data_IF_588434519571
#
_entry.id   IF_588434519571
#
_cell.length_a   1.000
_cell.length_b   1.000
_cell.length_c   1.000
_cell.angle_alpha   90.00
_cell.angle_beta   90.00
_cell.angle_gamma   90.00
#
_symmetry.space_group_name_H-M   'P 1'
#
loop_
_entity.id
_entity.type
_entity.pdbx_description
1 polymer ?
#
# COMPACT_ATOMS: atom_id res chain seq x y z
N UNK A 1 -40.19 97.94 -31.45
CA UNK A 1 -41.16 98.19 -31.14
C UNK A 1 -42.97 97.23 -31.08
N UNK A 2 -42.20 96.52 -29.81
CA UNK A 2 -43.35 95.48 -28.78
C UNK A 2 -43.35 95.06 -28.08
N UNK A 3 -44.27 95.43 -27.09
CA UNK A 3 -43.55 95.37 -25.57
C UNK A 3 -44.32 93.98 -25.30
N UNK A 4 -43.31 93.50 -24.34
CA UNK A 4 -43.05 92.22 -23.83
C UNK A 4 -44.03 92.42 -22.45
N UNK A 5 -45.20 91.09 -22.03
CA UNK A 5 -45.91 91.33 -21.33
C UNK A 5 -45.41 90.34 -20.08
N UNK A 6 -44.75 90.61 -19.07
CA UNK A 6 -44.66 89.70 -18.22
C UNK A 6 -45.50 88.83 -17.75
N UNK A 7 -46.25 87.67 -17.55
CA UNK A 7 -46.60 86.76 -16.69
C UNK A 7 -46.33 86.49 -15.54
N UNK A 8 -46.53 86.85 -14.26
CA UNK A 8 -45.94 86.33 -13.08
C UNK A 8 -46.54 84.89 -12.64
N UNK A 9 -46.78 84.01 -12.64
CA UNK A 9 -46.72 82.73 -12.20
C UNK A 9 -46.87 82.69 -10.89
N UNK A 10 -47.39 81.96 -10.25
CA UNK A 10 -47.96 81.74 -8.91
C UNK A 10 -47.09 80.96 -8.09
N UNK A 11 -46.50 80.99 -7.02
CA UNK A 11 -45.41 80.07 -5.95
C UNK A 11 -46.26 79.08 -5.95
N UNK A 12 -46.55 78.11 -6.71
CA UNK A 12 -47.08 76.93 -5.82
C UNK A 12 -46.06 76.06 -4.85
N UNK A 13 -47.03 76.26 -3.73
CA UNK A 13 -45.48 75.74 -2.73
C UNK A 13 -45.90 74.08 -3.25
N UNK A 14 -44.45 73.38 -3.40
CA UNK A 14 -44.14 72.14 -3.64
C UNK A 14 -43.62 71.65 -1.88
N UNK A 15 -44.81 70.93 -1.12
CA UNK A 15 -44.87 70.43 -0.02
C UNK A 15 -43.82 69.03 -0.95
N UNK A 16 -42.45 69.12 -0.72
CA UNK A 16 -41.54 68.11 -0.60
C UNK A 16 -41.74 67.18 0.86
N UNK A 17 -42.71 66.29 0.43
CA UNK A 17 -42.88 65.11 1.15
C UNK A 17 -41.77 64.52 1.46
N UNK A 18 -40.63 64.78 2.10
CA UNK A 18 -40.21 63.45 2.57
C UNK A 18 -40.11 62.09 2.65
N UNK A 19 -40.51 61.77 1.80
CA UNK A 19 -41.26 60.06 2.00
C UNK A 19 -39.32 59.61 2.68
N UNK A 20 -39.01 59.74 3.61
CA UNK A 20 -38.25 58.96 4.52
C UNK A 20 -38.72 57.17 3.80
N UNK A 21 -37.77 56.77 2.85
CA UNK A 21 -37.79 56.03 2.06
C UNK A 21 -37.40 54.89 3.70
N UNK A 22 -38.25 54.18 4.15
CA UNK A 22 -37.98 53.28 5.10
C UNK A 22 -37.00 52.22 4.18
N UNK A 23 -35.98 52.10 4.71
CA UNK A 23 -34.89 51.10 4.24
C UNK A 23 -35.31 50.05 4.58
N UNK A 24 -36.49 49.53 3.75
CA UNK A 24 -36.50 48.00 3.92
C UNK A 24 -34.94 47.23 4.13
N UNK A 25 -35.39 46.55 5.02
CA UNK A 25 -33.42 46.37 5.73
C UNK A 25 -33.76 45.02 4.75
N UNK A 26 -32.62 44.84 4.27
CA UNK A 26 -32.47 43.66 3.14
C UNK A 26 -31.97 42.63 3.91
N UNK A 27 -32.82 41.67 3.76
CA UNK A 27 -33.41 39.99 4.46
C UNK A 27 -31.53 39.68 3.57
N UNK A 28 -30.76 38.77 3.88
CA UNK A 28 -29.60 38.43 3.16
C UNK A 28 -28.57 36.89 3.85
N UNK A 29 -28.09 35.69 3.33
CA UNK A 29 -26.86 35.64 3.83
C UNK A 29 -25.98 35.49 2.96
N UNK A 30 -24.73 35.49 3.53
CA UNK A 30 -23.48 35.65 2.27
C UNK A 30 -22.49 35.08 2.47
N UNK A 31 -21.86 33.98 1.80
CA UNK A 31 -20.93 32.95 2.20
C UNK A 31 -19.87 32.93 1.18
N UNK A 32 -18.78 32.86 2.40
CA UNK A 32 -17.32 33.12 1.59
C UNK A 32 -16.31 31.52 1.69
N UNK A 33 -16.02 31.13 0.83
CA UNK A 33 -16.31 31.36 -0.47
C UNK A 33 -17.79 30.51 -0.50
N UNK A 34 -18.53 30.55 -2.30
CA UNK A 34 -19.57 29.57 -2.61
C UNK A 34 -19.16 28.11 -2.41
N UNK A 35 -18.03 27.89 -3.13
CA UNK A 35 -17.73 26.20 -2.68
C UNK A 35 -16.38 26.47 -2.09
N UNK A 36 -16.46 25.35 -1.53
CA UNK A 36 -15.36 24.64 -0.88
C UNK A 36 -14.93 23.49 -0.98
N UNK A 37 -13.67 23.22 -1.88
CA UNK A 37 -13.35 21.81 -1.74
C UNK A 37 -12.28 21.38 -0.87
N UNK A 38 -12.52 20.09 -0.39
CA UNK A 38 -11.80 19.97 0.94
C UNK A 38 -11.07 18.50 0.41
N UNK A 39 -10.08 17.95 1.20
CA UNK A 39 -9.44 16.75 1.42
C UNK A 39 -10.49 16.03 2.27
N UNK A 40 -10.29 14.97 2.79
CA UNK A 40 -11.07 13.55 3.56
C UNK A 40 -10.54 14.00 4.60
N UNK A 41 -10.67 13.59 5.88
CA UNK A 41 -10.95 14.05 7.37
C UNK A 41 -10.05 15.29 7.87
N UNK A 42 -10.15 16.36 6.88
CA UNK A 42 -9.85 17.20 7.13
C UNK A 42 -11.13 18.22 7.90
N UNK A 43 -10.79 19.39 8.37
CA UNK A 43 -11.76 20.48 9.00
C UNK A 43 -12.35 21.72 7.62
N UNK A 44 -13.35 21.53 8.08
CA UNK A 44 -13.75 22.90 6.91
C UNK A 44 -14.47 23.88 7.78
N UNK A 45 -14.37 24.78 7.51
CA UNK A 45 -14.57 26.32 8.22
C UNK A 45 -15.46 26.92 7.03
N UNK A 46 -16.80 26.81 7.05
CA UNK A 46 -17.74 27.77 6.11
C UNK A 46 -18.09 29.26 6.86
N UNK A 47 -17.12 30.29 6.38
CA UNK A 47 -17.53 31.22 6.48
C UNK A 47 -18.71 32.21 6.23
N UNK A 48 -20.10 32.72 6.90
CA UNK A 48 -21.42 33.21 7.01
C UNK A 48 -21.32 34.18 7.56
N UNK A 49 -22.38 35.28 6.65
CA UNK A 49 -22.61 36.14 7.30
C UNK A 49 -23.97 35.99 7.35
N UNK A 50 -24.96 36.92 7.86
CA UNK A 50 -26.33 37.46 7.71
C UNK A 50 -26.95 38.42 8.27
N UNK A 51 -27.69 38.90 7.85
CA UNK A 51 -28.07 40.25 8.36
C UNK A 51 -30.11 40.20 7.46
N UNK A 52 -30.79 41.21 8.74
CA UNK A 52 -31.95 41.24 8.98
C UNK A 52 -32.34 42.53 9.03
N UNK A 53 -33.95 43.04 8.80
CA UNK A 53 -34.60 44.19 9.54
C UNK A 53 -34.19 44.96 10.49
N UNK A 54 -34.00 45.89 10.89
CA UNK A 54 -34.02 46.24 12.72
C UNK A 54 -35.29 45.63 12.95
N UNK A 55 -35.02 45.72 14.28
CA UNK A 55 -37.02 45.09 14.95
C UNK A 55 -37.13 43.76 15.08
N UNK A 56 -36.41 42.82 14.41
CA UNK A 56 -36.63 41.48 14.50
C UNK A 56 -35.81 41.01 15.52
N UNK A 57 -36.17 39.84 16.11
CA UNK A 57 -35.29 38.54 16.84
C UNK A 57 -35.28 37.83 16.54
N UNK A 58 -33.96 37.12 16.68
CA UNK A 58 -33.32 35.84 15.97
C UNK A 58 -33.74 34.79 17.21
N UNK A 59 -35.03 33.97 17.26
CA UNK A 59 -35.37 32.95 17.85
C UNK A 59 -34.69 31.57 17.51
N UNK A 60 -34.36 31.04 16.34
CA UNK A 60 -33.34 29.76 15.94
C UNK A 60 -32.62 30.29 14.67
N UNK A 61 -31.22 29.59 14.88
CA UNK A 61 -30.00 30.12 13.79
C UNK A 61 -29.83 28.54 13.67
N UNK A 62 -29.68 28.08 12.39
CA UNK A 62 -29.05 26.05 12.36
C UNK A 62 -28.81 26.12 10.66
N UNK A 63 -27.71 25.38 10.55
CA UNK A 63 -27.59 24.94 9.09
C UNK A 63 -28.46 23.49 8.48
N UNK A 64 -28.30 23.28 7.67
CA UNK A 64 -29.25 22.26 6.66
C UNK A 64 -28.62 21.81 5.57
N UNK A 65 -28.73 20.58 5.10
CA UNK A 65 -27.91 20.29 3.74
C UNK A 65 -29.52 20.07 2.99
N UNK A 66 -29.29 20.09 1.89
CA UNK A 66 -30.30 19.42 0.95
C UNK A 66 -31.40 20.27 -0.18
N UNK A 67 -32.54 20.28 -0.54
CA UNK A 67 -33.68 20.72 -1.47
C UNK A 67 -33.77 22.29 -1.06
N UNK A 68 -33.32 23.42 -1.30
CA UNK A 68 -33.11 24.70 -0.55
C UNK A 68 -35.27 25.61 -0.26
N UNK A 69 -35.91 24.45 -0.96
CA UNK A 69 -37.47 24.35 -1.35
C UNK A 69 -38.08 24.22 -0.21
N UNK A 70 -37.61 22.93 0.62
CA UNK A 70 -37.88 22.41 1.94
C UNK A 70 -38.30 23.44 3.15
N UNK A 71 -39.70 23.53 3.25
CA UNK A 71 -40.63 24.05 4.47
C UNK A 71 -39.88 23.65 5.82
N UNK A 72 -39.55 23.37 5.81
CA UNK A 72 -39.19 22.68 7.59
C UNK A 72 -37.42 21.95 7.53
N UNK A 73 -36.53 22.13 6.47
CA UNK A 73 -35.59 21.39 6.76
C UNK A 73 -35.06 20.94 8.07
N UNK A 74 -34.68 19.48 8.15
CA UNK A 74 -33.45 19.38 9.68
C UNK A 74 -32.48 20.36 9.58
N UNK A 75 -32.09 20.33 11.13
CA UNK A 75 -31.05 21.46 11.62
C UNK A 75 -29.93 20.34 11.64
N UNK A 76 -29.37 20.49 11.24
CA UNK A 76 -27.40 19.56 10.56
C UNK A 76 -27.09 19.02 12.60
N UNK A 77 -27.36 20.14 13.13
CA UNK A 77 -26.81 19.86 14.95
C UNK A 77 -28.16 18.48 15.74
N UNK A 78 -29.17 18.24 14.95
CA UNK A 78 -29.68 17.70 15.68
C UNK A 78 -29.57 16.21 14.55
N UNK A 79 -28.73 16.03 13.65
CA UNK A 79 -28.21 14.82 12.27
C UNK A 79 -27.38 13.96 13.66
N UNK A 80 -27.14 12.82 14.11
CA UNK A 80 -26.24 11.83 14.52
C UNK A 80 -25.08 11.96 13.79
N UNK A 81 -24.87 11.90 12.76
CA UNK A 81 -24.04 11.85 11.93
C UNK A 81 -23.43 13.36 11.78
N UNK A 82 -23.76 14.17 11.93
CA UNK A 82 -23.00 15.96 12.07
C UNK A 82 -23.20 16.07 13.48
N UNK A 83 -23.78 15.65 14.92
CA UNK A 83 -23.76 16.44 15.87
C UNK A 83 -22.44 16.44 16.57
N UNK A 84 -21.78 15.17 16.43
CA UNK A 84 -20.03 15.71 16.86
C UNK A 84 -18.96 16.39 16.29
N UNK A 85 -19.19 16.27 14.78
CA UNK A 85 -18.53 16.86 13.80
C UNK A 85 -18.74 17.91 13.53
N UNK A 86 -19.90 19.20 13.93
CA UNK A 86 -20.34 20.10 13.60
C UNK A 86 -20.23 20.85 14.88
N UNK A 87 -19.47 22.45 14.49
CA UNK A 87 -19.84 23.57 15.59
C UNK A 87 -20.06 24.66 15.28
N UNK A 88 -21.24 25.09 15.16
CA UNK A 88 -21.58 26.65 15.41
C UNK A 88 -21.10 27.06 15.96
N UNK A 89 -19.92 28.18 15.05
CA UNK A 89 -18.97 29.46 15.82
C UNK A 89 -19.64 30.68 15.33
N UNK A 90 -21.01 30.63 14.66
CA UNK A 90 -21.76 32.21 14.83
C UNK A 90 -22.18 32.87 16.00
N UNK A 91 -22.89 33.87 15.63
CA UNK A 91 -23.80 34.68 16.56
C UNK A 91 -25.47 34.30 16.44
N UNK A 92 -26.28 35.11 17.51
CA UNK A 92 -27.53 35.68 16.79
C UNK A 92 -27.58 37.30 15.81
N UNK A 93 -26.26 37.49 15.73
CA UNK A 93 -26.86 38.70 15.14
C UNK A 93 -26.30 39.04 13.30
N UNK A 94 -24.87 38.56 13.29
CA UNK A 94 -24.58 38.37 11.95
C UNK A 94 -23.56 37.68 11.08
N UNK A 95 -22.99 36.93 12.52
CA UNK A 95 -22.08 35.80 11.97
C UNK A 95 -22.82 34.32 12.40
N UNK A 96 -22.89 33.40 10.87
CA UNK A 96 -23.33 31.95 11.32
C UNK A 96 -22.28 31.40 10.68
N UNK A 97 -21.43 31.57 10.93
CA UNK A 97 -19.76 30.52 10.61
C UNK A 97 -20.32 29.15 11.29
N UNK A 98 -19.82 27.87 10.40
CA UNK A 98 -19.62 26.96 11.04
C UNK A 98 -18.37 26.29 10.67
N UNK A 99 -18.23 25.24 11.70
CA UNK A 99 -16.89 24.24 11.48
C UNK A 99 -17.48 22.71 11.48
N UNK A 100 -17.09 22.02 10.00
CA UNK A 100 -17.18 20.80 10.13
C UNK A 100 -16.16 20.05 10.16
N UNK A 101 -15.56 19.42 10.86
CA UNK A 101 -14.79 18.48 11.20
C UNK A 101 -14.39 17.24 10.69
N UNK A 102 -13.43 16.48 10.37
CA UNK A 102 -13.62 14.76 9.91
C UNK A 102 -13.83 14.69 8.85
N UNK A 103 -14.28 15.98 7.36
CA UNK A 103 -15.22 15.62 6.42
C UNK A 103 -14.85 14.33 5.74
N UNK A 104 -15.87 13.34 5.19
CA UNK A 104 -15.87 12.14 4.56
C UNK A 104 -16.71 12.89 2.93
N UNK A 105 -16.33 11.55 2.21
CA UNK A 105 -17.66 12.07 0.84
C UNK A 105 -18.96 12.17 1.25
N UNK A 106 -18.94 11.53 2.22
CA UNK A 106 -20.78 11.69 2.19
C UNK A 106 -21.33 13.03 2.63
N UNK A 107 -20.33 14.16 3.18
CA UNK A 107 -20.69 15.35 3.25
C UNK A 107 -20.57 16.21 1.97
N UNK A 108 -20.26 15.54 0.98
CA UNK A 108 -20.28 16.07 -0.48
C UNK A 108 -21.49 17.06 -0.67
N UNK A 109 -21.98 17.87 -0.42
CA UNK A 109 -23.37 18.52 -0.57
C UNK A 109 -23.39 19.84 -0.57
N UNK A 110 -24.57 20.43 -0.87
CA UNK A 110 -25.19 21.81 -0.81
C UNK A 110 -25.37 21.91 0.61
N UNK A 111 -25.07 23.10 1.43
CA UNK A 111 -25.33 23.41 2.43
C UNK A 111 -25.84 24.97 2.57
N UNK A 112 -27.01 24.92 3.70
CA UNK A 112 -27.72 26.45 3.49
C UNK A 112 -27.85 27.01 5.21
N UNK A 113 -27.49 28.05 5.49
CA UNK A 113 -27.89 28.55 6.83
C UNK A 113 -29.34 29.23 6.62
N UNK A 114 -30.21 28.66 7.44
CA UNK A 114 -31.46 29.51 7.94
C UNK A 114 -31.77 29.87 9.67
N UNK A 115 -32.75 31.15 9.25
CA UNK A 115 -33.08 31.26 10.62
C UNK A 115 -33.90 32.00 10.64
N UNK A 116 -34.75 32.10 12.09
CA UNK A 116 -36.03 32.21 12.15
C UNK A 116 -36.36 33.32 13.04
N UNK A 117 -37.11 34.45 12.84
CA UNK A 117 -37.86 35.44 13.63
C UNK A 117 -38.71 35.08 14.77
N UNK A 118 -38.92 36.41 15.65
CA UNK A 118 -40.06 36.04 16.37
C UNK A 118 -41.23 36.87 16.11
N UNK A 119 -41.55 36.62 14.33
CA UNK A 119 -42.20 37.16 14.07
C UNK A 119 -42.61 35.94 12.92
N UNK A 120 -43.78 35.87 13.06
CA UNK A 120 -44.28 34.51 12.07
C UNK A 120 -44.03 34.66 10.24
N UNK A 121 -43.54 35.63 9.33
CA UNK A 121 -43.35 35.39 8.40
C UNK A 121 -41.72 35.45 8.44
N UNK A 122 -40.76 36.07 9.41
CA UNK A 122 -39.45 36.16 9.70
C UNK A 122 -38.67 34.64 9.48
N UNK A 123 -39.09 34.27 8.47
CA UNK A 123 -38.17 32.78 8.24
C UNK A 123 -37.19 32.78 6.67
N UNK A 124 -35.90 33.10 7.06
CA UNK A 124 -35.40 32.82 5.82
C UNK A 124 -34.20 31.91 5.87
N UNK A 125 -33.93 31.91 4.43
CA UNK A 125 -32.91 30.84 4.15
C UNK A 125 -31.98 31.29 2.83
N UNK A 126 -30.46 30.67 3.09
CA UNK A 126 -29.56 31.24 2.08
C UNK A 126 -29.45 30.94 0.77
N UNK A 127 -30.06 31.09 0.19
CA UNK A 127 -30.08 31.34 -1.50
C UNK A 127 -28.86 32.04 -2.21
N UNK A 128 -27.88 31.04 -3.58
CA UNK A 128 -27.94 29.84 -3.15
C UNK A 128 -26.98 29.83 -1.87
N UNK A 129 -27.09 28.25 -1.81
CA UNK A 129 -26.01 28.10 -0.15
C UNK A 129 -24.13 27.47 -1.10
N UNK A 130 -23.97 27.01 0.12
CA UNK A 130 -22.28 26.94 -0.32
C UNK A 130 -21.92 25.29 -0.54
N UNK A 131 -21.74 25.15 -1.54
CA UNK A 131 -21.34 23.61 -1.85
C UNK A 131 -19.84 23.23 -1.43
N UNK A 132 -20.30 22.72 -0.43
CA UNK A 132 -19.05 21.41 -0.23
C UNK A 132 -18.79 20.04 -1.14
N UNK A 133 -17.50 20.09 -1.80
CA UNK A 133 -17.07 19.02 -2.42
C UNK A 133 -16.02 18.76 -1.22
N UNK A 134 -15.96 17.15 -1.29
CA UNK A 134 -14.92 16.45 -0.54
C UNK A 134 -13.90 15.21 -1.19
N UNK A 135 -12.95 15.39 -1.19
CA UNK A 135 -11.86 14.44 -2.10
C UNK A 135 -11.12 13.77 -1.89
N UNK A 136 -10.59 12.70 -2.08
CA UNK A 136 -9.34 11.78 -1.56
C UNK A 136 -7.90 11.81 -2.38
N UNK A 137 -7.58 11.71 -1.89
CA UNK A 137 -5.62 11.66 -2.30
C UNK A 137 -5.84 10.24 -3.20
N UNK A 138 -5.18 10.29 -4.47
CA UNK A 138 -5.05 9.30 -5.40
C UNK A 138 -3.69 9.04 -6.14
N UNK A 139 -2.97 8.31 -5.67
CA UNK A 139 -1.82 8.03 -6.49
C UNK A 139 -2.13 6.94 -7.65
N UNK A 140 -1.31 8.07 -8.86
CA UNK A 140 -1.50 7.33 -10.15
C UNK A 140 -0.16 6.95 -10.33
N UNK A 141 -0.06 5.65 -11.10
CA UNK A 141 1.42 4.57 -11.67
C UNK A 141 0.95 4.40 -13.21
N UNK A 142 2.07 4.77 -14.11
CA UNK A 142 2.13 3.91 -15.29
C UNK A 142 1.66 2.45 -15.04
N UNK A 143 0.75 1.60 -16.19
CA UNK A 143 0.23 0.36 -15.91
C UNK A 143 1.33 -0.45 -15.65
N UNK A 144 2.64 -0.11 -17.27
CA UNK A 144 4.06 -1.09 -16.85
C UNK A 144 5.03 -0.63 -16.69
N UNK A 145 5.66 -0.72 -15.88
CA UNK A 145 6.81 -0.31 -15.08
C UNK A 145 7.98 -1.54 -15.42
N UNK A 146 9.37 -1.06 -16.50
CA UNK A 146 10.26 -2.13 -16.75
C UNK A 146 11.35 -1.50 -15.40
N UNK A 147 12.10 -2.68 -15.07
CA UNK A 147 13.60 -1.84 -14.46
C UNK A 147 14.46 -1.59 -15.34
N UNK A 148 15.30 -0.04 -14.95
CA UNK A 148 15.80 0.65 -15.75
C UNK A 148 14.88 1.94 -16.33
N UNK A 149 13.20 1.97 -16.37
CA UNK A 149 13.02 2.84 -16.68
C UNK A 149 12.52 4.09 -15.96
N UNK A 150 12.68 5.25 -16.28
CA UNK A 150 12.01 6.26 -15.86
C UNK A 150 10.84 6.54 -15.84
N UNK A 151 10.19 6.62 -14.50
CA UNK A 151 8.71 6.97 -14.23
C UNK A 151 8.91 8.03 -13.16
N UNK A 152 7.82 8.56 -13.13
CA UNK A 152 6.99 9.10 -12.20
C UNK A 152 5.52 8.79 -11.38
N UNK A 153 5.08 8.72 -10.66
CA UNK A 153 3.87 8.12 -9.76
C UNK A 153 3.48 9.83 -9.25
N UNK A 154 2.24 9.99 -9.75
CA UNK A 154 1.21 11.67 -9.27
C UNK A 154 0.50 10.95 -8.05
N UNK A 155 0.62 12.14 -6.98
CA UNK A 155 0.02 12.46 -6.10
C UNK A 155 -1.26 13.48 -6.30
N UNK A 156 -2.65 12.80 -6.93
CA UNK A 156 -3.89 13.69 -7.62
C UNK A 156 -4.91 14.15 -6.49
N UNK A 157 -5.44 14.68 -6.98
CA UNK A 157 -6.62 15.32 -6.01
C UNK A 157 -7.87 16.22 -6.72
N UNK A 158 -8.91 15.47 -6.82
CA UNK A 158 -9.87 16.74 -7.94
C UNK A 158 -10.03 18.18 -7.01
N UNK A 159 -9.98 18.34 -6.13
CA UNK A 159 -9.47 19.60 -5.28
C UNK A 159 -8.40 20.02 -5.76
N UNK A 160 -8.02 21.37 -6.79
CA UNK A 160 -6.60 22.19 -6.50
C UNK A 160 -5.92 22.28 -5.02
N UNK A 161 -5.10 21.75 -5.37
CA UNK A 161 -4.31 21.90 -4.01
C UNK A 161 -3.70 23.21 -4.33
N UNK A 162 -2.95 23.60 -3.19
CA UNK A 162 -2.19 25.15 -3.43
C UNK A 162 -1.05 24.74 -3.71
N UNK A 163 -0.44 25.97 -4.80
CA UNK A 163 1.14 26.06 -5.28
C UNK A 163 2.10 25.85 -4.03
N UNK A 164 1.64 25.84 -2.75
CA UNK A 164 2.75 25.41 -1.63
C UNK A 164 2.27 23.93 -1.03
N UNK A 165 1.76 23.44 -0.99
CA UNK A 165 1.14 22.10 -0.88
C UNK A 165 2.48 21.52 -1.02
N UNK A 166 2.86 20.57 0.17
CA UNK A 166 3.52 19.74 0.44
C UNK A 166 3.53 18.45 0.49
N UNK A 167 4.02 17.51 -0.02
CA UNK A 167 3.91 16.24 -0.33
C UNK A 167 4.65 15.26 0.69
N UNK A 168 4.08 14.31 1.08
CA UNK A 168 5.03 13.30 1.72
C UNK A 168 4.60 11.69 1.05
N UNK A 169 5.23 10.85 0.53
CA UNK A 169 5.50 9.93 -0.14
C UNK A 169 5.78 8.91 0.77
N UNK A 170 5.34 7.55 0.99
CA UNK A 170 5.28 6.61 1.64
C UNK A 170 4.92 5.22 0.75
N UNK A 171 6.35 4.12 1.29
CA UNK A 171 6.30 3.29 0.17
C UNK A 171 6.41 2.12 1.62
N UNK A 172 5.66 1.23 1.47
CA UNK A 172 5.16 -0.53 2.48
C UNK A 172 4.55 0.28 3.58
N UNK A 173 3.88 1.52 3.65
CA UNK A 173 3.75 1.94 4.98
C UNK A 173 5.18 3.10 5.92
N UNK A 174 6.36 3.13 4.95
CA UNK A 174 7.32 3.46 5.39
C UNK A 174 7.27 5.13 4.84
N UNK A 175 7.85 6.29 5.46
CA UNK A 175 7.83 7.56 5.09
C UNK A 175 9.17 7.38 3.98
N UNK A 176 9.25 7.83 3.36
CA UNK A 176 10.40 7.97 2.03
C UNK A 176 9.95 9.50 2.35
N UNK A 177 12.00 9.87 1.61
CA UNK A 177 12.39 10.63 1.81
C UNK A 177 12.44 11.18 0.39
N UNK A 178 12.37 12.36 -0.16
CA UNK A 178 11.81 12.92 -2.10
C UNK A 178 12.95 14.13 -1.57
N UNK A 179 13.39 14.06 -3.07
CA UNK A 179 14.07 15.38 -3.67
C UNK A 179 13.68 16.89 -3.42
N UNK A 180 12.51 17.10 -3.54
CA UNK A 180 11.49 17.57 -3.89
C UNK A 180 9.87 17.77 -2.98
N UNK A 181 9.92 18.12 -1.84
CA UNK A 181 8.82 18.06 -0.92
C UNK A 181 7.40 19.08 -1.87
N UNK A 182 7.81 20.03 -2.50
CA UNK A 182 6.70 20.78 -3.30
C UNK A 182 6.02 20.23 -4.29
N UNK A 183 6.63 19.20 -4.68
CA UNK A 183 6.43 18.28 -5.74
C UNK A 183 5.06 17.11 -5.46
N UNK A 184 4.49 17.38 -6.03
CA UNK A 184 2.96 15.86 -6.39
C UNK A 184 3.73 14.65 -7.15
N UNK A 185 4.72 14.85 -7.68
CA UNK A 185 5.71 13.80 -8.39
C UNK A 185 6.41 13.21 -7.34
N UNK A 186 6.28 11.62 -7.41
CA UNK A 186 7.83 11.03 -7.09
C UNK A 186 8.39 10.52 -8.04
N UNK A 187 9.48 10.65 -8.55
CA UNK A 187 10.48 10.15 -9.58
C UNK A 187 11.27 9.04 -9.27
N UNK A 188 11.13 8.39 -10.03
CA UNK A 188 11.88 6.72 -9.67
C UNK A 188 12.82 6.78 -11.22
N UNK A 189 14.47 7.26 -11.00
CA UNK A 189 15.04 6.85 -12.16
C UNK A 189 16.47 7.03 -11.55
N UNK A 190 16.94 5.53 -12.22
CA UNK A 190 15.95 4.37 -13.14
C UNK A 190 15.54 4.08 -12.18
N UNK A 191 14.67 2.98 -12.53
CA UNK A 191 13.55 2.12 -11.95
C UNK A 191 14.24 0.84 -11.65
N UNK A 192 14.41 0.42 -10.35
CA UNK A 192 14.84 -0.54 -10.18
C UNK A 192 13.99 -1.84 -9.33
N UNK A 193 14.24 -3.00 -9.16
CA UNK A 193 13.48 -3.91 -8.74
C UNK A 193 12.95 -3.87 -7.31
N UNK A 194 13.80 -3.59 -6.53
CA UNK A 194 13.26 -2.49 -4.72
C UNK A 194 12.49 -1.90 -4.48
N UNK A 195 12.13 -1.21 -6.00
CA UNK A 195 11.26 0.04 -6.00
C UNK A 195 9.65 -0.28 -6.08
N UNK A 196 9.50 -1.82 -6.72
CA UNK A 196 8.43 -2.61 -6.23
C UNK A 196 7.86 -2.57 -4.97
N UNK A 197 6.34 -2.51 -4.84
CA UNK A 197 5.88 -2.39 -3.48
C UNK A 197 4.62 -1.19 -3.32
N UNK A 198 3.90 -1.44 -2.40
CA UNK A 198 2.63 -0.16 -2.44
C UNK A 198 3.04 1.29 -1.70
N UNK A 199 2.72 1.96 -3.06
CA UNK A 199 2.99 3.27 -2.59
C UNK A 199 1.85 4.45 -2.41
N UNK A 200 1.53 5.24 -1.60
CA UNK A 200 0.80 5.89 -0.93
C UNK A 200 1.25 7.39 -0.80
N UNK A 201 0.38 8.57 -0.65
CA UNK A 201 0.69 9.82 -0.42
C UNK A 201 0.17 10.66 0.35
N UNK A 202 0.48 11.63 0.69
CA UNK A 202 -0.38 12.32 1.91
C UNK A 202 0.27 14.39 2.00
N UNK A 203 -0.76 14.90 2.00
CA UNK A 203 -0.43 16.40 2.15
C UNK A 203 -0.16 16.47 3.42
N UNK A 204 0.92 17.44 3.66
CA UNK A 204 1.42 17.84 5.08
C UNK A 204 0.73 18.72 5.77
N UNK A 205 0.44 18.94 6.68
CA UNK A 205 -0.45 19.19 7.72
C UNK A 205 -1.59 18.62 7.60
N UNK A 206 -2.06 17.51 7.16
CA UNK A 206 -3.22 17.14 6.69
C UNK A 206 -3.13 15.49 7.48
N UNK A 207 -4.10 14.94 7.98
CA UNK A 207 -4.02 13.82 8.61
C UNK A 207 -4.66 12.11 7.95
N UNK A 208 -4.99 12.78 6.64
CA UNK A 208 -5.18 11.44 5.74
C UNK A 208 -3.98 11.08 4.47
N UNK A 209 -4.13 9.63 4.45
CA UNK A 209 -3.16 9.32 3.19
C UNK A 209 -3.92 8.57 2.12
N UNK A 210 -3.86 8.69 1.15
CA UNK A 210 -4.43 8.31 0.01
C UNK A 210 -4.30 6.42 0.34
N UNK A 211 -5.12 5.57 -0.63
CA UNK A 211 -4.95 4.77 -0.51
C UNK A 211 -3.81 3.99 -1.06
N UNK A 212 -3.29 2.91 -0.97
CA UNK A 212 -1.46 2.31 -1.24
C UNK A 212 -2.21 1.65 -2.55
N UNK A 213 -0.99 2.31 -3.62
CA UNK A 213 -1.27 1.89 -5.01
C UNK A 213 -0.17 0.68 -5.29
N UNK A 214 0.13 -0.26 -5.48
CA UNK A 214 1.17 -1.39 -5.82
C UNK A 214 1.70 -0.92 -7.40
N UNK A 215 2.77 -0.53 -7.20
CA UNK A 215 3.98 -0.51 -8.01
C UNK A 215 4.49 -1.97 -8.62
N UNK A 216 4.15 -2.65 -9.67
CA UNK A 216 5.06 -4.08 -10.08
C UNK A 216 5.82 -3.45 -11.34
N UNK A 217 7.07 -3.94 -10.74
CA UNK A 217 8.37 -3.40 -11.51
C UNK A 217 8.55 -5.01 -12.09
N UNK A 218 8.36 -4.72 -13.89
CA UNK A 218 8.99 -5.95 -14.71
C UNK A 218 10.10 -5.97 -15.02
N UNK A 219 10.73 -7.20 -14.89
CA UNK A 219 12.46 -7.71 -15.16
C UNK A 219 12.57 -8.95 -15.37
N UNK A 220 14.02 -8.96 -16.62
CA UNK A 220 14.28 -10.35 -16.85
C UNK A 220 14.90 -11.40 -15.39
N UNK A 221 14.59 -12.61 -16.00
CA UNK A 221 15.61 -13.39 -15.36
C UNK A 221 16.81 -13.32 -15.04
N UNK A 222 17.29 -12.64 -13.17
CA UNK A 222 18.24 -12.46 -12.51
C UNK A 222 18.87 -13.86 -11.62
N UNK A 223 18.47 -14.86 -10.58
CA UNK A 223 19.12 -15.81 -9.81
C UNK A 223 18.40 -16.79 -10.85
N UNK A 224 19.25 -17.94 -11.40
CA UNK A 224 18.45 -18.55 -11.92
C UNK A 224 19.72 -19.81 -11.29
N UNK A 225 19.04 -20.73 -10.85
CA UNK A 225 20.14 -22.43 -10.14
C UNK A 225 19.83 -22.93 -10.08
N UNK A 226 19.88 -24.72 -10.46
CA UNK A 226 19.51 -26.06 -10.16
C UNK A 226 19.88 -26.47 -8.72
N UNK A 227 18.95 -26.96 -8.22
CA UNK A 227 18.87 -28.17 -6.89
C UNK A 227 18.87 -29.06 -7.49
N UNK A 228 19.68 -30.24 -6.81
CA UNK A 228 19.26 -31.85 -7.27
C UNK A 228 18.88 -32.56 -6.19
N UNK A 229 18.38 -33.67 -6.03
CA UNK A 229 17.67 -34.06 -4.61
C UNK A 229 17.67 -35.52 -5.71
N UNK A 230 18.16 -36.61 -4.57
CA UNK A 230 19.05 -36.75 -3.44
C UNK A 230 20.63 -35.51 -3.80
N UNK A 231 21.20 -35.31 -2.53
CA UNK A 231 22.24 -34.53 -2.80
C UNK A 231 23.53 -35.52 -2.83
N UNK A 232 23.32 -36.33 -2.17
CA UNK A 232 24.03 -37.38 -2.07
C UNK A 232 24.67 -38.16 -3.51
N UNK A 233 25.66 -39.34 -3.48
CA UNK A 233 25.63 -39.97 -4.60
C UNK A 233 24.50 -40.92 -5.25
N UNK A 234 24.92 -40.69 -6.20
CA UNK A 234 23.60 -41.21 -7.17
C UNK A 234 23.97 -42.55 -7.95
N UNK A 235 23.68 -43.73 -7.75
CA UNK A 235 23.64 -45.18 -8.60
C UNK A 235 22.33 -45.19 -9.36
N UNK A 236 22.94 -46.23 -10.66
CA UNK A 236 22.16 -46.40 -11.46
C UNK A 236 20.61 -47.15 -10.80
N UNK A 237 19.23 -46.84 -11.02
CA UNK A 237 18.54 -47.00 -11.05
C UNK A 237 17.78 -46.00 -9.56
N UNK A 238 18.38 -45.07 -9.30
CA UNK A 238 17.84 -44.13 -8.10
C UNK A 238 16.64 -42.95 -8.92
N UNK A 239 16.20 -42.44 -8.29
CA UNK A 239 15.18 -41.72 -8.66
C UNK A 239 15.95 -40.65 -8.28
N UNK A 240 15.84 -39.24 -9.72
CA UNK A 240 16.35 -37.88 -9.29
C UNK A 240 15.82 -36.78 -9.81
N UNK A 241 15.43 -35.65 -8.70
CA UNK A 241 14.75 -34.75 -9.08
C UNK A 241 15.82 -33.39 -9.37
N UNK A 242 15.53 -32.52 -10.42
CA UNK A 242 16.40 -31.47 -10.68
C UNK A 242 15.30 -30.63 -10.34
N UNK A 243 15.42 -29.32 -9.30
CA UNK A 243 14.64 -28.17 -9.35
C UNK A 243 15.77 -26.91 -10.07
N UNK A 244 14.89 -25.76 -10.79
CA UNK A 244 15.02 -24.24 -11.32
C UNK A 244 14.51 -23.77 -10.70
N UNK A 245 15.23 -22.92 -10.00
CA UNK A 245 14.80 -21.21 -9.50
C UNK A 245 14.89 -19.93 -9.92
N UNK A 246 14.31 -19.31 -9.86
CA UNK A 246 14.76 -17.69 -11.21
C UNK A 246 14.02 -17.07 -10.59
N UNK A 247 14.66 -15.77 -10.32
CA UNK A 247 13.47 -14.70 -9.98
C UNK A 247 13.56 -13.51 -11.33
N UNK A 248 12.20 -13.40 -11.39
CA UNK A 248 11.71 -12.40 -12.41
C UNK A 248 10.44 -12.13 -12.23
N UNK A 249 10.20 -11.03 -13.07
CA UNK A 249 8.76 -10.48 -13.21
C UNK A 249 8.47 -10.06 -14.68
N UNK A 250 7.89 -10.73 -15.18
CA UNK A 250 6.58 -12.17 -14.94
C UNK A 250 7.85 -13.33 -14.80
N UNK A 251 7.08 -14.20 -14.41
CA UNK A 251 7.39 -15.56 -13.66
C UNK A 251 8.04 -16.43 -15.19
N UNK A 252 9.24 -16.95 -15.16
CA UNK A 252 10.11 -16.73 -16.57
C UNK A 252 9.44 -18.33 -16.25
N UNK A 253 9.61 -19.20 -18.26
CA UNK A 253 9.46 -20.07 -18.33
C UNK A 253 10.87 -20.57 -18.27
N UNK A 254 10.90 -22.26 -17.71
CA UNK A 254 11.92 -22.84 -17.29
C UNK A 254 12.06 -24.25 -18.58
N UNK A 255 13.63 -24.38 -19.23
CA UNK A 255 13.76 -25.38 -20.47
C UNK A 255 15.35 -26.32 -19.59
N UNK A 256 14.97 -27.27 -19.20
CA UNK A 256 16.38 -28.16 -19.24
C UNK A 256 17.26 -28.69 -20.28
N UNK A 257 18.52 -28.21 -20.15
CA UNK A 257 19.10 -28.26 -21.31
C UNK A 257 20.90 -29.37 -20.79
N UNK A 258 21.05 -30.51 -21.86
CA UNK A 258 21.89 -31.57 -21.19
C UNK A 258 22.87 -31.49 -22.66
N UNK A 259 23.87 -31.18 -22.98
CA UNK A 259 24.37 -31.14 -23.85
C UNK A 259 24.66 -30.32 -24.85
N UNK A 260 23.68 -29.20 -24.26
CA UNK A 260 23.39 -28.19 -25.70
C UNK A 260 21.91 -28.44 -26.50
N UNK A 261 21.00 -29.68 -26.13
CA UNK A 261 19.46 -29.70 -26.60
C UNK A 261 18.88 -29.60 -25.20
N UNK A 262 17.58 -29.54 -26.06
CA UNK A 262 16.42 -29.41 -24.70
C UNK A 262 16.29 -30.91 -24.30
N UNK A 263 16.16 -30.73 -23.17
CA UNK A 263 15.85 -32.34 -22.57
C UNK A 263 14.52 -32.21 -21.64
N UNK A 264 13.97 -31.11 -21.48
CA UNK A 264 12.35 -30.83 -20.40
C UNK A 264 12.18 -29.59 -20.03
N UNK A 265 11.00 -29.10 -19.69
CA UNK A 265 10.53 -28.37 -19.40
C UNK A 265 9.71 -28.77 -18.26
N UNK A 266 9.69 -26.82 -17.53
CA UNK A 266 8.84 -26.49 -16.02
C UNK A 266 9.90 -26.59 -15.49
N UNK A 267 9.53 -26.22 -13.90
CA UNK A 267 10.63 -26.21 -12.47
C UNK A 267 11.19 -27.62 -11.66
N UNK A 268 10.36 -28.09 -12.39
CA UNK A 268 10.80 -30.06 -11.93
C UNK A 268 10.80 -30.62 -12.94
N UNK A 269 12.82 -31.22 -13.00
CA UNK A 269 12.89 -32.86 -14.02
C UNK A 269 12.93 -33.81 -13.54
N UNK A 270 11.54 -34.53 -13.53
CA UNK A 270 12.36 -35.64 -12.58
C UNK A 270 12.83 -36.85 -13.67
N UNK A 271 14.10 -37.20 -13.33
CA UNK A 271 14.75 -39.15 -13.84
C UNK A 271 13.98 -39.80 -13.04
N UNK A 272 13.02 -41.03 -13.19
CA UNK A 272 12.39 -42.17 -12.15
C UNK A 272 13.56 -42.88 -12.46
N UNK A 273 14.46 -43.17 -13.24
CA UNK A 273 15.57 -44.17 -13.32
C UNK A 273 16.81 -43.90 -13.99
N UNK A 274 17.65 -43.01 -13.25
CA UNK A 274 18.64 -42.74 -13.96
C UNK A 274 19.70 -44.14 -14.29
N UNK A 275 19.92 -43.59 -15.25
CA UNK A 275 21.58 -44.48 -16.05
C UNK A 275 22.48 -43.61 -16.04
N UNK A 276 23.57 -44.23 -16.78
CA UNK A 276 25.11 -44.02 -16.93
C UNK A 276 24.91 -43.00 -17.81
N UNK A 277 24.07 -43.35 -18.85
CA UNK A 277 23.87 -42.17 -19.89
C UNK A 277 22.92 -40.72 -19.67
N UNK A 278 22.69 -40.18 -18.39
CA UNK A 278 22.15 -39.68 -17.70
C UNK A 278 22.80 -38.44 -16.83
N UNK A 279 24.12 -39.40 -17.44
CA UNK A 279 25.61 -38.74 -16.60
C UNK A 279 26.16 -37.38 -17.65
N UNK A 280 26.58 -36.45 -16.88
CA UNK A 280 26.94 -35.03 -17.63
C UNK A 280 26.50 -33.72 -16.45
N UNK A 281 26.50 -32.61 -17.81
CA UNK A 281 25.97 -31.38 -17.34
C UNK A 281 24.95 -31.13 -17.80
N UNK A 282 23.90 -30.38 -16.62
CA UNK A 282 22.67 -29.93 -16.78
C UNK A 282 22.33 -28.40 -16.52
N UNK A 283 21.85 -28.19 -17.58
CA UNK A 283 21.24 -26.44 -17.32
C UNK A 283 20.49 -26.16 -17.68
N UNK A 284 19.60 -25.27 -16.76
CA UNK A 284 18.03 -24.39 -16.77
C UNK A 284 18.42 -23.17 -17.60
N UNK A 285 17.15 -23.04 -18.24
CA UNK A 285 17.48 -22.17 -19.05
C UNK A 285 16.12 -21.04 -18.56
N UNK A 286 16.18 -19.96 -18.12
CA UNK A 286 14.84 -19.11 -17.74
C UNK A 286 14.70 -17.87 -18.70
N UNK A 287 13.60 -18.19 -19.06
CA UNK A 287 13.13 -16.92 -20.51
C UNK A 287 11.81 -16.46 -19.60
N UNK A 288 11.96 -14.73 -19.86
CA UNK A 288 10.34 -13.92 -19.70
C UNK A 288 10.42 -12.77 -21.16
N UNK A 289 10.03 -12.21 -21.27
CA UNK A 289 9.56 -10.92 -22.48
C UNK A 289 10.82 -10.38 -22.12
N UNK A 290 11.42 -10.31 -20.89
CA UNK A 290 12.36 -9.27 -20.60
C UNK A 290 13.90 -9.54 -20.81
N UNK A 291 14.05 -10.70 -20.95
CA UNK A 291 15.20 -11.74 -21.25
C UNK A 291 15.47 -12.86 -20.96
N UNK A 292 16.14 -13.52 -20.41
CA UNK A 292 16.68 -14.73 -20.60
C UNK A 292 18.13 -14.94 -19.71
N UNK A 293 18.03 -15.90 -18.91
CA UNK A 293 19.43 -16.17 -17.95
C UNK A 293 19.50 -18.20 -18.05
N UNK A 294 20.84 -18.37 -18.10
CA UNK A 294 20.89 -19.47 -17.57
C UNK A 294 21.81 -19.60 -16.36
N UNK A 295 21.27 -21.15 -15.98
CA UNK A 295 22.00 -21.15 -15.12
C UNK A 295 23.41 -21.67 -14.30
N UNK A 296 24.08 -21.83 -13.41
CA UNK A 296 25.27 -22.48 -14.02
C UNK A 296 25.23 -24.21 -13.86
N UNK A 297 26.21 -24.38 -14.63
CA UNK A 297 26.22 -26.54 -14.80
C UNK A 297 26.18 -26.97 -13.56
N UNK A 298 24.81 -27.95 -13.34
CA UNK A 298 25.01 -29.05 -12.41
C UNK A 298 25.92 -30.45 -12.81
N UNK A 299 26.75 -30.59 -12.83
CA UNK A 299 27.35 -32.31 -13.10
C UNK A 299 26.56 -33.40 -12.20
N UNK A 300 25.99 -33.97 -12.80
CA UNK A 300 25.19 -35.42 -12.52
C UNK A 300 26.49 -36.49 -12.73
N UNK A 301 26.94 -37.39 -11.93
CA UNK A 301 27.71 -38.18 -11.97
C UNK A 301 27.28 -39.79 -11.41
N UNK A 302 26.82 -40.69 -12.27
CA UNK A 302 25.60 -41.43 -12.06
C UNK A 302 27.35 -42.69 -11.72
N UNK A 303 27.15 -43.19 -10.83
CA UNK A 303 27.63 -44.69 -10.27
C UNK A 303 26.77 -45.87 -10.92
N UNK A 304 27.72 -46.70 -11.93
CA UNK A 304 27.14 -47.83 -11.89
C UNK A 304 27.22 -49.04 -10.89
N UNK A 305 26.68 -49.76 -10.68
CA UNK A 305 26.42 -50.62 -9.47
C UNK A 305 27.23 -51.50 -10.06
N UNK A 306 27.56 -51.98 -11.45
CA UNK A 306 28.28 -52.85 -11.86
C UNK A 306 29.95 -52.55 -11.75
N UNK A 307 30.34 -51.29 -11.67
CA UNK A 307 31.82 -51.36 -11.14
C UNK A 307 32.31 -51.40 -9.78
N UNK A 308 31.08 -51.35 -8.72
CA UNK A 308 31.45 -51.66 -7.27
C UNK A 308 31.34 -53.57 -7.31
N UNK A 309 30.49 -54.04 -8.33
CA UNK A 309 30.46 -55.57 -8.41
C UNK A 309 31.78 -55.91 -8.76
N UNK A 310 32.03 -55.66 -9.75
CA UNK A 310 33.53 -55.93 -10.30
C UNK A 310 34.64 -56.24 -9.35
N UNK A 311 34.62 -54.94 -9.02
CA UNK A 311 35.80 -54.29 -8.26
C UNK A 311 35.96 -55.91 -6.78
N UNK A 312 34.52 -56.03 -6.55
CA UNK A 312 35.00 -57.20 -5.50
C UNK A 312 34.69 -58.05 -5.66
N UNK A 313 34.51 -58.54 -7.28
CA UNK A 313 34.05 -60.23 -7.66
C UNK A 313 36.08 -60.38 -7.71
N UNK A 314 36.19 -59.32 -8.67
CA UNK A 314 37.86 -59.34 -8.92
C UNK A 314 38.86 -59.48 -8.03
N UNK A 315 38.32 -59.54 -6.33
CA UNK A 315 39.29 -59.17 -5.04
C UNK A 315 38.74 -60.73 -4.69
N UNK A 316 37.63 -61.47 -5.00
CA UNK A 316 37.11 -62.47 -4.23
C UNK A 316 37.71 -64.00 -4.82
N UNK A 317 38.31 -63.76 -6.29
CA UNK A 317 38.58 -65.06 -6.93
C UNK A 317 39.69 -66.09 -6.35
N UNK A 318 40.70 -64.91 -5.49
CA UNK A 318 41.73 -66.22 -4.90
C UNK A 318 41.40 -66.99 -3.89
N UNK A 319 39.93 -66.86 -3.07
CA UNK A 319 40.01 -68.02 -1.88
C UNK A 319 38.58 -68.10 -1.88
N UNK A 320 38.22 -69.98 -1.42
CA UNK A 320 36.79 -70.28 -2.02
C UNK A 320 35.61 -70.14 -0.73
N UNK A 321 36.32 -68.76 -0.36
CA UNK A 321 35.71 -68.48 0.97
C UNK A 321 34.61 -67.22 0.24
N UNK A 322 34.60 -66.66 -0.96
CA UNK A 322 34.29 -65.17 -1.55
C UNK A 322 32.71 -65.12 -1.57
N UNK A 323 31.78 -66.15 -1.83
CA UNK A 323 30.17 -65.80 -1.76
C UNK A 323 29.81 -65.82 0.23
N UNK A 324 30.82 -66.22 0.99
CA UNK A 324 30.01 -65.95 2.15
C UNK A 324 31.02 -64.60 2.67
N UNK A 325 31.78 -63.86 1.79
CA UNK A 325 32.15 -62.82 1.95
C UNK A 325 31.50 -61.57 1.41
N UNK A 326 30.83 -61.41 0.35
CA UNK A 326 30.28 -61.15 -0.70
C UNK A 326 28.57 -60.74 0.05
N UNK A 327 28.01 -62.06 0.57
CA UNK A 327 26.93 -61.92 1.80
C UNK A 327 27.19 -61.35 3.18
N UNK A 328 28.48 -61.61 3.43
CA UNK A 328 28.45 -60.84 4.69
C UNK A 328 29.06 -59.34 4.63
N UNK A 329 29.68 -58.97 3.72
CA UNK A 329 29.51 -57.45 2.66
C UNK A 329 28.19 -56.59 2.61
N UNK A 330 27.24 -57.29 1.72
CA UNK A 330 26.86 -56.80 1.19
C UNK A 330 25.36 -56.71 2.67
N UNK A 331 25.67 -57.96 3.91
CA UNK A 331 24.83 -57.93 5.21
C UNK A 331 25.58 -56.67 5.81
N UNK A 332 27.02 -56.67 5.83
CA UNK A 332 27.60 -55.51 7.01
C UNK A 332 27.35 -54.06 6.47
N UNK A 333 27.04 -54.01 4.87
CA UNK A 333 27.33 -52.31 4.24
C UNK A 333 25.30 -52.22 4.46
N UNK A 334 24.53 -52.91 4.63
CA UNK A 334 23.07 -52.73 5.36
C UNK A 334 23.26 -52.43 6.91
N UNK A 335 23.93 -53.12 7.55
CA UNK A 335 24.35 -53.14 9.13
C UNK A 335 24.81 -51.61 9.08
N UNK A 336 25.90 -51.51 8.16
CA UNK A 336 26.87 -50.14 8.30
C UNK A 336 25.76 -48.79 8.36
N UNK A 337 24.75 -49.26 7.23
CA UNK A 337 23.88 -48.18 6.91
C UNK A 337 22.99 -47.85 8.16
N UNK A 338 22.65 -48.86 8.40
CA UNK A 338 21.45 -48.86 9.90
C UNK A 338 22.74 -48.34 11.13
N UNK A 339 23.77 -48.71 11.20
CA UNK A 339 24.79 -48.77 12.57
C UNK A 339 24.82 -47.23 12.39
N UNK A 340 25.06 -46.47 11.24
CA UNK A 340 25.52 -44.66 11.06
C UNK A 340 24.27 -44.51 11.06
N UNK A 341 22.95 -44.88 10.59
CA UNK A 341 22.27 -43.82 11.61
C UNK A 341 21.62 -44.34 12.90
N UNK A 342 21.72 -45.11 13.40
CA UNK A 342 22.07 -45.58 15.13
C UNK A 342 23.12 -44.61 15.93
N UNK A 343 24.18 -44.11 15.04
CA UNK A 343 25.23 -43.48 16.00
C UNK A 343 25.04 -42.01 15.61
N UNK A 344 24.53 -41.40 14.20
CA UNK A 344 24.02 -40.42 14.63
C UNK A 344 22.79 -39.95 15.72
N UNK A 345 21.90 -41.38 16.14
CA UNK A 345 21.13 -40.99 16.96
C UNK A 345 21.74 -40.89 18.32
N UNK A 346 22.78 -41.72 18.35
CA UNK A 346 23.93 -41.89 19.68
C UNK A 346 24.33 -40.32 19.57
N UNK A 347 25.12 -40.10 18.62
CA UNK A 347 25.66 -38.88 18.97
C UNK A 347 25.16 -37.68 19.38
N UNK A 348 23.68 -37.96 18.94
CA UNK A 348 22.49 -36.29 19.07
C UNK A 348 22.46 -36.65 20.63
N UNK A 349 22.18 -37.88 21.04
CA UNK A 349 22.25 -38.05 22.52
C UNK A 349 22.75 -38.05 23.20
N UNK A 350 24.54 -38.51 22.83
CA UNK A 350 25.51 -37.73 23.69
C UNK A 350 25.80 -36.14 23.54
N UNK A 351 25.34 -35.84 22.44
CA UNK A 351 25.68 -34.45 23.20
C UNK A 351 24.91 -33.50 23.66
N UNK A 352 23.26 -34.28 23.90
CA UNK A 352 22.65 -33.47 24.96
C UNK A 352 22.90 -34.28 26.37
N UNK A 353 23.72 -35.36 26.43
CA UNK A 353 23.87 -35.77 27.81
C UNK A 353 25.18 -34.62 28.23
N UNK A 354 26.19 -34.38 27.48
CA UNK A 354 27.50 -33.61 27.72
C UNK A 354 27.33 -32.11 27.82
N UNK A 355 26.09 -31.58 27.32
CA UNK A 355 25.39 -30.46 27.87
C UNK A 355 24.94 -30.85 29.01
N UNK A 356 24.44 -31.86 29.56
CA UNK A 356 23.70 -31.74 30.81
C UNK A 356 24.37 -32.01 31.96
N UNK A 357 25.68 -32.51 31.35
CA UNK A 357 26.96 -32.44 32.56
C UNK A 357 27.74 -31.33 32.64
N UNK A 358 28.06 -30.72 31.57
CA UNK A 358 28.77 -29.48 31.64
C UNK A 358 27.75 -28.66 32.90
N UNK A 359 26.20 -28.33 33.05
CA UNK A 359 25.21 -27.92 33.65
C UNK A 359 25.20 -28.15 34.94
N UNK A 360 25.75 -29.46 35.78
CA UNK A 360 25.77 -29.97 36.78
C UNK A 360 27.21 -29.85 37.57
N UNK A 361 28.83 -29.61 37.21
CA UNK A 361 29.73 -29.02 37.11
C UNK A 361 30.12 -27.74 37.62
N UNK A 362 29.05 -26.78 37.12
CA UNK A 362 29.19 -25.43 37.89
C UNK A 362 28.57 -25.02 39.26
N UNK A 363 27.94 -25.62 39.76
CA UNK A 363 27.55 -25.87 40.69
C UNK A 363 27.91 -25.88 41.86
N UNK A 364 29.11 -26.21 41.87
CA UNK A 364 30.15 -26.93 43.05
C UNK A 364 31.52 -26.19 43.20
N UNK A 365 31.07 -25.08 43.25
CA UNK A 365 32.76 -24.06 44.01
C UNK A 365 31.94 -22.47 44.19
N UNK A 366 31.50 -22.45 45.97
CA UNK A 366 32.05 -21.25 46.56
C UNK A 366 33.17 -21.25 47.20
N UNK A 367 34.02 -20.61 46.72
CA UNK A 367 34.64 -20.09 48.02
C UNK A 367 34.39 -19.60 49.28
N UNK A 368 34.59 -20.05 50.20
CA UNK A 368 34.12 -19.47 51.70
C UNK A 368 35.28 -18.94 51.78
N UNK A 369 34.80 -17.24 51.99
CA UNK A 369 36.24 -16.33 52.76
C UNK A 369 35.65 -16.53 54.26
N UNK A 370 36.76 -16.83 54.86
CA UNK A 370 36.27 -16.48 56.74
C UNK A 370 37.01 -15.32 56.84
N UNK A 371 36.52 -14.68 57.75
CA UNK A 371 37.18 -13.19 58.02
C UNK A 371 38.50 -13.53 59.10
N UNK A 372 39.37 -12.95 59.11
CA UNK A 372 40.22 -12.76 60.50
C UNK A 372 41.02 -10.53 60.02
#
# INVERSE_FOLDING_TARGET
>A
MLMSVRRMAPLSMIFLLMIHGVSSGDWGVSYSPSHICALKDSTVIVRCTYKYPTGYEIKKAFWTKGPADDVNPPDLSDDPEYSQRLQYLGDKQQNCTVRLSHVTQKDSHMYYFRFITNITEGRWIGKPGVTLTVTDLQVETPERVTEGDSVNLTCNSSCALTDRATFIWYRNSQKILTESKYSNKLSLNPVRREDLGRYSCAVDGHTHISPAVYLSVMYSPQYTFVGVSPSGVIVEGDSVTLSCSSDSNPPAEISWIKGGTIVGSGRIYNISKISSDDSGEYKCKSINEHGEKYSDALTLNVKSIGCLVILYISIGVVCGAAVIITMVLIWVSKRMKKRNDTLKSQMSQSRNDYSRREYSDDELSEPVYENA
#
